data_IF_454993128719
#
_entry.id   IF_454993128719
#
_cell.length_a   1.000
_cell.length_b   1.000
_cell.length_c   1.000
_cell.angle_alpha   90.00
_cell.angle_beta   90.00
_cell.angle_gamma   90.00
#
_symmetry.space_group_name_H-M   'P 1'
#
loop_
_entity.id
_entity.type
_entity.pdbx_description
1 polymer ?
#
# COMPACT_ATOMS: atom_id res chain seq x y z
N UNK A 1 -4.46 2.57 12.89
CA UNK A 1 -3.81 2.41 11.61
C UNK A 1 -4.43 2.66 10.24
N UNK A 2 -5.45 2.91 10.70
CA UNK A 2 -6.37 3.37 9.27
C UNK A 2 -6.24 4.94 9.32
N UNK A 3 -6.40 5.22 10.29
CA UNK A 3 -6.25 7.09 10.59
C UNK A 3 -5.28 7.39 9.70
N UNK A 4 -4.12 6.53 10.67
CA UNK A 4 -2.59 7.04 9.96
C UNK A 4 -2.05 7.07 8.62
N UNK A 5 -2.96 5.78 7.94
CA UNK A 5 -2.84 5.41 6.91
C UNK A 5 -3.23 6.71 5.98
N UNK A 6 -4.17 7.21 6.18
CA UNK A 6 -5.93 8.03 5.45
C UNK A 6 -4.45 9.64 5.90
N UNK A 7 -4.22 9.64 6.78
CA UNK A 7 -3.30 11.12 7.06
C UNK A 7 -2.06 10.99 6.11
N UNK A 8 -1.38 9.99 6.24
CA UNK A 8 -0.45 9.59 5.11
C UNK A 8 -0.37 9.99 3.71
N UNK A 9 -1.32 9.33 3.10
CA UNK A 9 -1.77 9.18 2.09
C UNK A 9 -2.80 10.41 1.84
N UNK A 10 -3.21 10.82 2.25
CA UNK A 10 -3.69 12.61 1.96
C UNK A 10 -2.06 13.58 1.76
N UNK A 11 -1.56 13.61 2.84
CA UNK A 11 0.00 14.28 2.65
C UNK A 11 0.61 13.80 1.46
N UNK A 12 0.58 12.59 0.62
CA UNK A 12 1.23 11.91 -0.32
C UNK A 12 0.54 12.62 -1.77
N UNK A 13 -0.57 12.75 -1.69
CA UNK A 13 -1.52 13.77 -2.46
C UNK A 13 -1.76 14.97 -2.50
N UNK A 14 -0.75 15.38 -1.83
CA UNK A 14 -0.10 16.89 -2.00
C UNK A 14 0.14 17.75 -3.54
N UNK A 15 -1.14 18.47 -4.09
CA UNK A 15 -0.33 18.52 -5.98
C UNK A 15 -1.07 17.71 -6.85
N UNK A 16 -1.72 16.83 -6.34
CA UNK A 16 -2.54 15.89 -7.30
C UNK A 16 -4.26 16.14 -6.99
N UNK A 17 -4.72 15.99 -8.12
CA UNK A 17 -6.48 15.73 -7.65
C UNK A 17 -6.60 14.23 -7.30
N UNK A 18 -7.07 13.89 -6.57
CA UNK A 18 -7.66 13.08 -5.87
C UNK A 18 -8.80 12.43 -6.86
N UNK A 19 -9.11 11.43 -7.16
CA UNK A 19 -9.80 10.96 -7.90
C UNK A 19 -10.07 9.38 -7.41
N UNK A 20 -11.61 9.44 -7.13
CA UNK A 20 -11.96 8.07 -6.24
C UNK A 20 -12.70 7.18 -7.77
N UNK A 21 -12.42 5.59 -7.54
CA UNK A 21 -13.08 4.97 -8.39
C UNK A 21 -14.13 4.14 -7.57
N UNK A 22 -15.04 4.26 -8.00
CA UNK A 22 -16.47 2.52 -7.92
C UNK A 22 -15.98 2.03 -8.82
N UNK A 23 -16.88 0.51 -8.28
CA UNK A 23 -17.62 -0.26 -9.40
C UNK A 23 -18.75 -0.24 -8.87
N UNK A 24 -19.88 -0.17 -9.97
CA UNK A 24 -21.57 -0.80 -9.55
C UNK A 24 -21.88 -1.86 -9.48
N UNK A 25 -20.65 -3.08 -9.87
CA UNK A 25 -21.14 -4.09 -9.99
C UNK A 25 -19.83 -4.69 -9.46
N UNK A 26 -19.16 -4.03 -8.61
CA UNK A 26 -17.79 -4.54 -7.74
C UNK A 26 -17.94 -4.69 -6.65
N UNK A 27 -17.23 -5.19 -5.43
CA UNK A 27 -16.63 -5.22 -4.24
C UNK A 27 -17.41 -3.84 -3.68
N UNK A 28 -16.60 -3.32 -3.51
CA UNK A 28 -16.70 -1.70 -3.09
C UNK A 28 -16.27 -1.78 -1.54
N UNK A 29 -15.48 -2.50 -1.20
CA UNK A 29 -15.22 -3.04 0.39
C UNK A 29 -14.45 -2.16 1.04
N UNK A 30 -14.05 -0.79 0.43
CA UNK A 30 -12.71 -0.01 1.21
C UNK A 30 -13.68 1.50 1.33
N UNK A 31 -15.04 1.35 1.65
CA UNK A 31 -15.47 2.53 1.78
C UNK A 31 -15.29 3.61 2.69
N UNK A 32 -14.89 3.08 3.78
CA UNK A 32 -14.63 3.39 4.97
C UNK A 32 -13.35 4.07 5.31
N UNK A 33 -12.65 3.22 4.23
CA UNK A 33 -11.32 3.91 3.96
C UNK A 33 -11.33 5.70 3.43
N UNK A 34 -12.00 5.56 2.09
CA UNK A 34 -12.73 6.69 1.19
C UNK A 34 -13.13 7.57 2.08
N UNK A 35 -13.79 7.61 3.20
CA UNK A 35 -14.56 8.40 3.88
C UNK A 35 -13.84 8.78 4.55
N UNK A 36 -12.95 7.97 5.24
CA UNK A 36 -11.48 9.39 6.22
C UNK A 36 -10.86 9.36 5.28
N UNK A 37 -10.72 9.16 4.30
CA UNK A 37 -9.58 10.24 3.07
C UNK A 37 -10.31 11.64 2.47
N UNK A 38 -11.64 11.44 2.28
CA UNK A 38 -12.72 12.37 2.17
C UNK A 38 -12.84 13.27 2.82
N UNK A 39 -13.20 12.73 3.97
CA UNK A 39 -13.30 13.89 5.49
C UNK A 39 -11.47 14.90 5.88
N UNK A 40 -10.71 14.13 5.51
CA UNK A 40 -9.04 15.02 5.61
C UNK A 40 -9.13 15.66 4.53
N UNK A 41 -9.66 15.77 3.00
CA UNK A 41 -9.53 16.57 1.86
C UNK A 41 -10.65 17.39 1.91
N UNK A 42 -11.81 17.37 2.68
CA UNK A 42 -12.63 18.27 2.61
C UNK A 42 -12.30 19.21 3.84
N UNK A 43 -11.65 18.74 5.48
CA UNK A 43 -10.99 19.83 5.97
C UNK A 43 -9.65 20.60 6.00
N UNK A 44 -9.05 20.04 4.56
CA UNK A 44 -8.20 20.85 4.13
C UNK A 44 -8.94 21.85 2.74
N UNK A 45 -10.06 21.84 2.55
CA UNK A 45 -10.66 22.08 1.16
C UNK A 45 -9.96 21.99 -0.08
N UNK A 46 -9.51 20.46 -0.07
CA UNK A 46 -8.91 19.97 -1.25
C UNK A 46 -10.04 18.94 -1.91
N UNK A 47 -10.20 19.92 -3.29
CA UNK A 47 -11.29 19.22 -4.47
C UNK A 47 -10.53 17.95 -4.89
N UNK A 48 -11.56 16.82 -4.70
CA UNK A 48 -11.93 15.52 -5.18
C UNK A 48 -12.97 15.25 -6.58
N UNK A 49 -12.31 14.69 -7.56
CA UNK A 49 -13.37 13.79 -8.47
C UNK A 49 -14.17 12.54 -7.49
N UNK A 50 -15.40 12.26 -7.80
CA UNK A 50 -15.42 10.57 -8.19
C UNK A 50 -16.27 10.23 -9.49
N UNK A 51 -15.42 8.53 -10.12
CA UNK A 51 -16.24 8.33 -11.40
C UNK A 51 -16.64 6.94 -10.78
N UNK A 52 -17.60 6.57 -11.23
CA UNK A 52 -18.06 5.08 -11.07
C UNK A 52 -18.51 4.95 -12.41
N UNK A 53 -17.83 2.96 -12.56
CA UNK A 53 -17.87 2.74 -13.90
C UNK A 53 -18.78 1.68 -13.73
N UNK A 54 -19.07 0.70 -14.46
CA UNK A 54 -19.69 -0.48 -14.34
C UNK A 54 -18.80 -1.23 -15.11
N UNK A 55 -18.46 -2.55 -15.22
CA UNK A 55 -17.88 -3.44 -16.24
C UNK A 55 -16.08 -3.39 -16.04
N UNK A 56 -15.56 -2.69 -16.82
CA UNK A 56 -13.98 -2.28 -16.81
C UNK A 56 -14.28 -0.22 -16.96
N UNK A 57 -13.04 -0.18 -16.27
CA UNK A 57 -12.68 1.18 -16.46
C UNK A 57 -12.56 1.39 -18.26
N UNK A 58 -12.94 2.41 -18.78
CA UNK A 58 -12.03 2.60 -19.92
C UNK A 58 -11.62 3.93 -20.25
N UNK A 59 -11.58 4.87 -21.56
CA UNK A 59 -10.94 6.22 -21.25
C UNK A 59 -11.92 6.99 -21.19
N UNK A 60 -13.01 6.50 -22.01
CA UNK A 60 -14.26 6.93 -22.05
C UNK A 60 -15.19 7.49 -20.80
N UNK A 61 -14.37 6.97 -19.49
CA UNK A 61 -14.99 7.48 -18.27
C UNK A 61 -14.51 8.08 -17.49
N UNK A 62 -12.84 8.57 -18.49
CA UNK A 62 -12.12 9.80 -17.92
C UNK A 62 -12.08 10.79 -18.73
N UNK A 63 -12.41 11.47 -19.64
CA UNK A 63 -12.73 12.23 -20.96
C UNK A 63 -13.25 13.74 -20.37
N UNK A 64 -13.38 13.63 -18.81
CA UNK A 64 -13.49 14.91 -17.70
C UNK A 64 -12.55 15.71 -17.47
N UNK A 65 -11.55 14.21 -17.62
CA UNK A 65 -9.72 14.97 -16.72
C UNK A 65 -9.12 15.62 -17.44
N UNK A 66 -8.58 16.58 -17.27
CA UNK A 66 -7.49 17.23 -18.30
C UNK A 66 -6.17 16.72 -18.56
N UNK A 67 -5.76 16.26 -19.98
CA UNK A 67 -5.07 15.83 -19.92
C UNK A 67 -3.57 15.71 -19.49
N UNK A 68 -3.16 16.88 -19.23
CA UNK A 68 -1.98 17.65 -18.71
C UNK A 68 -1.99 17.57 -17.32
N UNK A 69 -3.39 16.71 -16.21
CA UNK A 69 -3.02 16.99 -15.16
C UNK A 69 -2.44 15.62 -14.13
N UNK A 70 -2.19 16.33 -13.05
CA UNK A 70 -1.56 15.39 -11.64
C UNK A 70 -2.65 14.93 -10.85
N UNK A 71 -3.04 13.28 -11.02
CA UNK A 71 -4.18 12.63 -10.76
C UNK A 71 -3.39 11.89 -9.80
N UNK A 72 -4.03 10.84 -8.47
CA UNK A 72 -3.86 10.46 -7.87
C UNK A 72 -5.39 9.42 -7.29
N UNK A 73 -5.55 8.35 -8.42
CA UNK A 73 -6.44 7.71 -8.15
C UNK A 73 -6.72 6.42 -6.79
N UNK A 74 -7.61 6.72 -6.08
CA UNK A 74 -8.21 5.49 -5.20
C UNK A 74 -9.15 4.72 -5.49
N UNK A 75 -9.13 3.36 -5.65
CA UNK A 75 -10.02 2.45 -5.94
C UNK A 75 -11.22 1.84 -4.48
N UNK A 76 -12.30 2.11 -4.90
CA UNK A 76 -12.91 1.02 -3.91
C UNK A 76 -12.66 0.02 -3.49
N UNK A 77 -11.93 -0.78 -3.82
CA UNK A 77 -11.83 -2.39 -3.73
C UNK A 77 -10.41 -3.02 -3.17
N UNK A 78 -10.17 -3.81 -2.24
CA UNK A 78 -9.31 -4.39 -2.30
C UNK A 78 -8.73 -5.96 -3.42
N UNK A 79 -10.19 -6.17 -3.87
CA UNK A 79 -10.40 -7.37 -4.97
C UNK A 79 -9.82 -7.32 -5.71
N UNK A 80 -8.26 -8.37 -6.48
CA UNK A 80 -7.87 -8.32 -7.07
C UNK A 80 -8.20 -8.39 -8.85
N UNK A 81 -9.52 -9.02 -8.62
CA UNK A 81 -10.21 -9.00 -10.07
C UNK A 81 -11.13 -7.79 -10.55
N UNK A 82 -11.52 -6.72 -9.54
CA UNK A 82 -12.08 -5.61 -9.46
C UNK A 82 -10.75 -4.75 -9.97
N UNK A 83 -10.17 -4.80 -9.37
CA UNK A 83 -8.62 -3.83 -9.68
C UNK A 83 -8.18 -4.07 -11.15
N UNK A 84 -8.19 -5.45 -11.76
CA UNK A 84 -7.76 -5.85 -13.01
C UNK A 84 -8.71 -5.29 -13.92
N UNK A 85 -9.98 -4.97 -13.56
CA UNK A 85 -11.01 -4.38 -14.24
C UNK A 85 -10.35 -2.82 -14.47
N UNK A 86 -10.12 -2.11 -13.92
CA UNK A 86 -9.92 -0.82 -13.30
C UNK A 86 -8.61 -0.50 -13.97
N UNK A 87 -7.35 -1.07 -13.79
CA UNK A 87 -6.25 -0.44 -13.76
C UNK A 87 -5.74 -0.47 -15.32
N UNK A 88 -5.80 -1.39 -16.02
CA UNK A 88 -5.70 -1.59 -17.80
C UNK A 88 -6.10 -0.01 -18.40
N UNK A 89 -7.59 0.16 -17.89
CA UNK A 89 -8.02 1.14 -18.43
C UNK A 89 -7.39 2.86 -17.71
N UNK A 90 -6.62 3.23 -17.11
CA UNK A 90 -6.04 4.20 -16.25
C UNK A 90 -4.97 3.89 -17.55
N UNK A 91 -4.32 2.71 -17.91
CA UNK A 91 -2.96 3.08 -18.23
C UNK A 91 -3.13 3.35 -19.89
N UNK A 92 -3.98 2.64 -20.76
CA UNK A 92 -4.97 2.89 -21.78
C UNK A 92 -4.83 4.69 -21.93
N UNK A 93 -5.70 5.31 -20.83
CA UNK A 93 -6.03 6.57 -20.92
C UNK A 93 -4.63 7.35 -20.74
N UNK A 94 -3.88 6.75 -20.19
CA UNK A 94 -2.46 7.76 -19.49
C UNK A 94 -1.38 8.28 -20.81
N UNK A 95 -1.58 6.37 -21.50
CA UNK A 95 -0.83 6.40 -22.69
C UNK A 95 -1.32 7.65 -24.13
N UNK A 96 -2.35 7.55 -24.09
CA UNK A 96 -3.21 7.96 -25.41
C UNK A 96 -3.20 9.55 -24.79
N UNK A 97 -3.36 10.37 -23.54
CA UNK A 97 -3.01 11.52 -23.65
C UNK A 97 -1.99 12.32 -23.39
N UNK A 98 -2.23 13.24 -23.16
CA UNK A 98 -0.91 14.57 -23.01
C UNK A 98 -0.32 13.87 -21.64
N UNK A 99 0.36 12.74 -21.24
CA UNK A 99 0.87 12.55 -20.47
C UNK A 99 0.81 13.37 -19.34
N UNK A 100 -0.47 12.68 -18.75
CA UNK A 100 -1.02 13.47 -17.18
C UNK A 100 -0.33 12.03 -16.40
N UNK A 101 0.35 13.02 -15.30
CA UNK A 101 0.86 12.15 -13.73
C UNK A 101 -0.06 11.65 -13.42
N UNK A 102 0.34 10.02 -13.29
CA UNK A 102 -0.25 9.26 -12.58
C UNK A 102 0.03 8.61 -11.14
N UNK A 103 -0.69 8.05 -10.24
CA UNK A 103 -0.07 8.02 -8.92
C UNK A 103 -1.76 6.72 -8.49
N UNK A 104 -1.35 5.66 -8.17
CA UNK A 104 -2.87 4.86 -7.31
C UNK A 104 -2.66 4.45 -6.35
N UNK A 105 -3.40 4.47 -5.49
CA UNK A 105 -3.51 4.39 -4.42
C UNK A 105 -4.13 3.09 -3.76
N UNK A 106 -3.20 2.31 -3.15
CA UNK A 106 -3.79 0.45 -3.04
C UNK A 106 -4.14 0.24 -1.61
N UNK A 107 -3.77 -1.48 -1.21
CA UNK A 107 -4.70 -1.36 0.10
C UNK A 107 -3.48 -2.46 0.41
N UNK A 108 -3.59 -2.91 1.68
CA UNK A 108 -2.44 -3.77 2.11
C UNK A 108 -2.64 -4.94 1.56
N UNK A 109 -3.69 -5.53 0.97
CA UNK A 109 -3.89 -6.90 0.52
C UNK A 109 -2.89 -7.18 -1.09
N UNK A 110 -2.89 -5.79 -1.48
CA UNK A 110 -2.10 -5.74 -3.07
C UNK A 110 -0.47 -6.12 -2.92
N UNK A 111 0.13 -5.89 -1.87
CA UNK A 111 1.07 -6.08 -1.59
C UNK A 111 1.31 -7.89 -2.09
N UNK A 112 0.26 -9.10 -1.34
CA UNK A 112 0.17 -10.16 -2.47
C UNK A 112 0.32 -10.34 -3.96
N UNK A 113 -0.52 -9.49 -4.40
CA UNK A 113 -0.50 -9.19 -5.63
C UNK A 113 0.62 -9.81 -6.71
N UNK A 114 0.40 -10.45 -8.22
CA UNK A 114 1.79 -10.97 -8.33
C UNK A 114 1.13 -10.95 -10.22
N UNK A 115 2.14 -11.32 -11.22
CA UNK A 115 2.28 -11.13 -12.43
C UNK A 115 1.82 -10.19 -12.76
N UNK A 116 0.58 -9.86 -13.66
CA UNK A 116 0.36 -8.51 -14.56
C UNK A 116 -0.69 -7.91 -13.78
N UNK A 117 -0.90 -8.28 -12.34
CA UNK A 117 -1.84 -7.02 -11.55
C UNK A 117 -0.16 -6.35 -10.82
N UNK A 118 0.59 -6.83 -10.83
CA UNK A 118 1.44 -6.00 -10.08
C UNK A 118 2.87 -5.31 -11.00
N UNK A 119 2.66 -6.42 -12.14
CA UNK A 119 3.11 -4.97 -13.54
C UNK A 119 2.16 -3.51 -13.80
N UNK A 120 0.96 -4.05 -13.47
CA UNK A 120 0.19 -2.35 -13.84
C UNK A 120 0.62 -1.98 -12.63
N UNK A 121 0.84 -1.85 -11.26
CA UNK A 121 0.73 -1.62 -10.03
C UNK A 121 2.18 -0.58 -10.23
N UNK A 122 2.81 -1.20 -10.83
CA UNK A 122 4.50 -1.05 -11.07
C UNK A 122 4.27 0.54 -12.37
N UNK A 123 3.35 0.41 -13.07
CA UNK A 123 2.99 0.68 -14.42
C UNK A 123 2.83 1.98 -13.89
N UNK A 124 1.43 2.41 -13.05
CA UNK A 124 0.94 3.06 -12.39
C UNK A 124 1.21 3.75 -11.14
N UNK A 125 2.65 4.08 -10.84
CA UNK A 125 3.45 3.96 -9.69
C UNK A 125 2.80 4.09 -8.01
N UNK A 126 2.10 2.88 -7.69
CA UNK A 126 1.19 2.80 -7.05
C UNK A 126 1.59 2.56 -5.53
N UNK A 127 1.41 3.34 -4.89
CA UNK A 127 1.28 3.51 -3.05
C UNK A 127 0.32 2.67 -2.57
N UNK A 128 0.90 1.84 -1.13
CA UNK A 128 0.16 0.98 -1.11
C UNK A 128 0.85 0.66 0.53
N UNK A 129 0.66 1.36 1.62
CA UNK A 129 -0.24 0.84 3.10
C UNK A 129 0.35 -0.45 3.57
N UNK A 130 0.95 -1.01 4.67
CA UNK A 130 1.01 -2.17 5.44
C UNK A 130 1.74 -1.96 6.56
N UNK A 131 1.64 -3.22 7.24
CA UNK A 131 2.44 -3.16 8.46
C UNK A 131 3.19 -4.01 8.57
N UNK A 132 3.66 -5.00 7.48
CA UNK A 132 4.70 -5.65 6.98
C UNK A 132 4.90 -5.20 5.78
N UNK A 133 6.33 -5.59 5.06
CA UNK A 133 6.89 -5.46 3.60
C UNK A 133 7.24 -7.12 3.61
N UNK A 134 7.12 -8.12 2.76
CA UNK A 134 8.31 -8.58 2.74
C UNK A 134 8.94 -9.03 1.15
N UNK A 135 10.32 -8.46 1.41
CA UNK A 135 11.30 -8.31 -0.19
C UNK A 135 12.00 -9.91 -0.02
N UNK A 136 11.49 -10.91 -0.50
CA UNK A 136 12.60 -12.11 -0.61
C UNK A 136 13.65 -11.86 -1.30
N UNK A 137 13.66 -11.15 -2.05
CA UNK A 137 15.14 -10.57 -2.96
C UNK A 137 15.88 -9.80 -2.27
N UNK A 138 15.59 -9.29 -0.77
CA UNK A 138 16.80 -8.48 -0.38
C UNK A 138 17.59 -9.25 0.28
N UNK A 139 18.60 -8.85 0.59
CA UNK A 139 20.00 -9.74 1.22
C UNK A 139 19.59 -9.79 2.41
N UNK A 140 18.49 -9.18 3.11
CA UNK A 140 18.43 -10.19 4.99
C UNK A 140 17.44 -10.62 4.62
N UNK A 141 16.61 -10.92 3.79
CA UNK A 141 15.81 -11.68 3.38
C UNK A 141 16.21 -13.18 3.14
N UNK A 142 17.19 -13.34 2.14
CA UNK A 142 17.49 -14.12 1.82
C UNK A 142 18.34 -14.96 2.81
N UNK A 143 19.32 -14.16 3.69
CA UNK A 143 20.45 -14.01 4.48
C UNK A 143 19.48 -15.10 5.45
N UNK A 144 18.34 -14.44 6.40
CA UNK A 144 17.35 -15.47 7.05
C UNK A 144 16.74 -16.39 6.63
N UNK A 145 16.88 -16.55 5.38
CA UNK A 145 16.08 -17.97 4.86
C UNK A 145 17.07 -18.79 4.43
N UNK A 146 18.70 -18.59 4.41
CA UNK A 146 19.76 -19.40 4.25
C UNK A 146 19.71 -19.74 5.51
N UNK A 147 20.10 -18.91 6.67
CA UNK A 147 20.36 -19.50 8.10
C UNK A 147 19.60 -20.35 8.75
N UNK A 148 18.10 -20.24 8.56
CA UNK A 148 16.85 -20.86 8.68
C UNK A 148 16.90 -22.67 8.18
N UNK A 149 16.93 -22.75 6.81
CA UNK A 149 17.80 -24.15 6.34
C UNK A 149 18.58 -24.26 6.52
N UNK A 150 19.94 -23.80 6.82
CA UNK A 150 21.00 -24.66 7.97
C UNK A 150 20.47 -25.10 9.16
N UNK A 151 19.65 -24.57 10.23
CA UNK A 151 19.20 -24.66 10.91
C UNK A 151 18.24 -25.88 11.27
N UNK A 152 17.29 -25.95 10.68
CA UNK A 152 15.99 -26.67 10.36
C UNK A 152 15.85 -27.63 9.60
N UNK A 153 17.05 -27.85 8.62
CA UNK A 153 16.83 -28.42 6.96
C UNK A 153 15.67 -28.50 6.25
N UNK A 154 14.84 -27.45 6.08
CA UNK A 154 13.74 -26.94 5.20
C UNK A 154 13.60 -25.55 4.85
N UNK A 155 13.08 -25.13 4.26
CA UNK A 155 12.94 -23.72 4.15
C UNK A 155 11.70 -23.07 4.35
N UNK A 156 11.42 -21.85 4.71
CA UNK A 156 10.10 -21.90 5.67
C UNK A 156 9.05 -21.46 4.95
N UNK A 157 8.02 -21.59 5.58
CA UNK A 157 6.78 -22.01 4.76
C UNK A 157 6.33 -20.59 4.14
N UNK A 158 5.74 -20.41 2.70
CA UNK A 158 5.61 -19.45 2.00
C UNK A 158 4.29 -19.08 1.95
N UNK A 159 4.13 -18.55 3.79
CA UNK A 159 2.60 -17.89 3.89
C UNK A 159 2.45 -15.94 3.92
N UNK A 160 1.91 -15.48 3.36
CA UNK A 160 1.89 -14.07 3.52
C UNK A 160 1.15 -13.60 4.32
N UNK A 161 1.93 -12.83 5.82
CA UNK A 161 3.09 -12.50 6.05
C UNK A 161 4.11 -13.62 6.51
N UNK A 162 5.16 -13.82 5.96
CA UNK A 162 5.72 -15.15 6.17
C UNK A 162 6.76 -15.14 7.93
N UNK A 163 5.83 -16.24 8.46
CA UNK A 163 5.91 -16.22 9.57
C UNK A 163 7.10 -16.68 10.40
N UNK A 164 8.11 -17.56 9.97
CA UNK A 164 9.52 -17.63 10.25
C UNK A 164 9.99 -15.97 10.61
N UNK A 165 9.69 -14.95 9.64
CA UNK A 165 10.25 -13.88 9.26
C UNK A 165 9.90 -13.16 10.40
N UNK A 166 8.46 -13.17 11.03
CA UNK A 166 7.68 -12.34 11.53
C UNK A 166 7.93 -12.62 12.83
N UNK A 167 8.30 -14.31 13.00
CA UNK A 167 8.89 -14.78 14.35
C UNK A 167 10.39 -14.56 15.01
N UNK A 168 11.33 -13.89 13.53
CA UNK A 168 12.21 -13.63 13.89
C UNK A 168 12.72 -12.31 14.47
N UNK A 169 11.71 -11.70 13.40
CA UNK A 169 11.88 -10.15 13.76
C UNK A 169 11.04 -9.67 15.08
N UNK A 170 10.20 -10.58 15.59
CA UNK A 170 9.66 -10.33 17.28
C UNK A 170 10.65 -10.50 18.09
N UNK A 171 11.13 -12.28 18.07
CA UNK A 171 12.29 -12.28 18.87
C UNK A 171 13.37 -11.36 18.96
N UNK A 172 13.93 -10.70 17.78
CA UNK A 172 14.95 -9.56 17.76
C UNK A 172 14.75 -8.43 18.14
N UNK A 173 13.37 -7.86 18.55
CA UNK A 173 12.81 -6.90 19.37
C UNK A 173 12.82 -6.92 20.49
N UNK A 174 12.54 -8.15 21.41
CA UNK A 174 12.28 -8.21 22.45
C UNK A 174 13.82 -8.42 22.79
N UNK A 175 14.40 -9.03 22.52
CA UNK A 175 16.10 -9.16 22.96
C UNK A 175 16.74 -7.78 22.66
N UNK A 176 16.41 -6.79 21.72
CA UNK A 176 16.53 -5.57 21.89
C UNK A 176 16.14 -4.93 23.39
N UNK A 177 15.01 -4.84 22.94
CA UNK A 177 14.23 -4.26 24.32
C UNK A 177 13.93 -4.39 25.33
N UNK A 178 15.19 -5.45 26.31
CA UNK A 178 15.68 -6.48 27.07
C UNK A 178 16.71 -5.66 27.44
N UNK A 179 17.47 -5.42 26.29
CA UNK A 179 18.91 -5.13 26.57
C UNK A 179 19.30 -3.77 26.65
N UNK A 180 18.65 -2.39 25.56
CA UNK A 180 18.28 -1.34 25.74
C UNK A 180 16.56 -1.20 25.86
N UNK A 181 15.98 -0.14 26.97
CA UNK A 181 14.63 0.05 27.22
C UNK A 181 14.16 1.00 25.38
N UNK A 182 14.36 0.52 24.11
CA UNK A 182 14.11 1.17 22.98
C UNK A 182 13.41 0.53 22.35
N UNK A 183 12.06 1.42 22.33
CA UNK A 183 10.45 0.75 21.46
C UNK A 183 10.28 0.72 20.01
N UNK A 184 11.86 1.23 19.92
CA UNK A 184 11.43 1.09 18.28
C UNK A 184 12.63 -0.39 17.07
N UNK A 185 12.49 -0.59 16.14
CA UNK A 185 12.99 -2.04 15.86
C UNK A 185 12.36 -1.76 14.27
N UNK A 186 13.61 -1.87 13.12
CA UNK A 186 13.20 -1.93 11.91
C UNK A 186 13.54 -3.09 11.77
N UNK A 187 12.83 -4.21 11.81
CA UNK A 187 12.84 -6.03 11.17
C UNK A 187 12.93 -5.98 9.68
N UNK A 188 13.32 -7.21 9.25
CA UNK A 188 13.32 -7.67 8.31
C UNK A 188 11.98 -7.49 7.27
N UNK A 189 11.04 -7.93 7.84
CA UNK A 189 9.45 -7.90 6.79
C UNK A 189 8.81 -6.80 8.22
N UNK A 190 8.80 -7.01 9.67
CA UNK A 190 7.36 -6.36 10.25
C UNK A 190 8.88 -5.67 11.42
N UNK A 191 8.55 -4.22 11.32
CA UNK A 191 8.73 -3.32 12.35
C UNK A 191 8.14 -2.95 13.53
N UNK A 192 8.67 -2.59 14.45
CA UNK A 192 7.88 -2.21 15.57
C UNK A 192 8.37 -0.88 16.35
N UNK A 193 7.27 -0.06 16.59
CA UNK A 193 7.54 1.30 16.91
C UNK A 193 5.66 1.35 18.13
N UNK A 194 6.53 0.87 19.37
CA UNK A 194 5.08 1.32 20.23
C UNK A 194 5.14 2.11 20.97
N UNK A 195 3.90 2.81 21.41
CA UNK A 195 3.62 3.43 22.07
C UNK A 195 2.15 3.34 22.59
N UNK A 196 1.53 4.29 23.55
CA UNK A 196 0.43 4.07 24.22
C UNK A 196 -0.97 5.05 23.87
N UNK A 197 -1.59 4.79 22.76
CA UNK A 197 -3.04 5.84 22.61
C UNK A 197 -3.42 6.08 23.74
N UNK A 198 -4.13 7.54 23.80
CA UNK A 198 -4.83 8.46 24.72
C UNK A 198 -5.78 7.60 25.16
N UNK A 199 -6.15 7.18 26.53
CA UNK A 199 -7.40 6.19 27.40
C UNK A 199 -6.95 4.79 26.92
N UNK A 200 -5.93 4.52 26.72
CA UNK A 200 -5.46 3.12 26.29
C UNK A 200 -4.77 2.34 27.71
N UNK A 201 -4.93 1.03 27.66
CA UNK A 201 -4.64 0.47 28.90
C UNK A 201 -3.27 -0.55 27.87
N UNK A 202 -2.85 -0.32 27.22
CA UNK A 202 -1.25 -0.58 27.22
C UNK A 202 -1.10 -0.03 25.44
N UNK A 203 0.06 -0.60 25.03
CA UNK A 203 0.90 -0.42 24.04
C UNK A 203 0.51 -0.88 22.90
N UNK A 204 0.39 -0.28 21.65
CA UNK A 204 0.24 -0.41 20.08
C UNK A 204 1.17 -0.28 19.60
N UNK A 205 1.46 -1.05 18.49
CA UNK A 205 2.04 -1.12 17.18
C UNK A 205 1.74 0.19 16.52
N UNK A 206 3.01 1.28 16.29
CA UNK A 206 2.39 2.25 15.87
C UNK A 206 3.03 2.23 14.13
N UNK A 207 3.98 1.51 13.79
CA UNK A 207 4.46 1.84 13.21
C UNK A 207 3.84 1.30 11.37
N UNK A 208 4.24 1.74 10.10
CA UNK A 208 3.53 1.17 9.03
C UNK A 208 4.34 1.84 8.59
N UNK A 209 4.57 1.25 6.95
CA UNK A 209 5.14 1.21 5.64
C UNK A 209 4.42 1.41 4.41
N UNK A 210 4.84 2.79 4.43
CA UNK A 210 4.51 2.85 2.86
C UNK A 210 5.28 2.38 1.63
N UNK A 211 4.51 1.50 0.47
CA UNK A 211 5.05 0.92 -0.34
C UNK A 211 5.06 1.37 -1.33
N UNK A 212 5.97 1.46 -2.62
CA UNK A 212 5.63 2.65 -3.68
C UNK A 212 5.96 1.42 -4.43
N UNK A 213 5.46 0.90 -5.14
CA UNK A 213 5.56 0.24 -6.81
C UNK A 213 5.98 1.23 -7.79
N UNK A 214 7.00 1.67 -8.04
CA UNK A 214 7.76 2.59 -9.06
C UNK A 214 7.98 1.80 -10.29
N UNK A 215 7.60 3.18 -11.74
CA UNK A 215 7.79 2.25 -12.75
C UNK A 215 9.12 1.67 -12.93
N UNK A 216 9.58 0.70 -14.22
CA UNK A 216 11.07 0.08 -14.10
C UNK A 216 10.97 -1.04 -12.98
N UNK A 217 9.79 -1.16 -12.28
CA UNK A 217 10.21 -2.60 -11.27
C UNK A 217 10.88 -2.38 -9.76
N UNK A 218 11.19 -0.93 -9.88
CA UNK A 218 11.65 -0.03 -8.24
C UNK A 218 10.81 -0.60 -7.42
N UNK A 219 10.87 -0.79 -5.90
CA UNK A 219 10.02 -0.78 -4.80
C UNK A 219 11.02 -0.04 -3.94
N UNK A 220 10.09 1.24 -3.26
CA UNK A 220 10.64 1.55 -2.35
C UNK A 220 9.96 1.55 -0.90
N UNK A 221 10.27 1.63 0.25
CA UNK A 221 10.03 1.59 1.12
C UNK A 221 10.34 2.43 2.27
N UNK A 222 8.84 2.90 2.80
CA UNK A 222 9.50 4.26 3.72
C UNK A 222 8.42 3.50 5.53
N UNK A 223 9.55 3.47 6.47
CA UNK A 223 8.50 3.73 7.71
C UNK A 223 8.05 5.02 8.43
N UNK A 224 6.73 5.08 9.12
CA UNK A 224 5.99 6.08 9.60
C UNK A 224 5.74 5.77 10.95
#
# INVERSE_FOLDING_TARGET
MFEKAADVMVARMAYTVPVFLNLTDGANDKTEFIDAVKKRLDGKGTQYKTITVEGKLTKANLKELPAEGNYTFILNTGRQSDVNRLLPGLIEWRDEAVMPSIKVVGYPEWITFRGETLSNMHNLNTLVYSRFFDNEDSPRSRRIESKFKQWYGTGMENAIPRQGILGFDTGMFVLNYLKNAGHHYDGVQNGFSFFVPDGAAGDCNGLLYIINYRPGGLIEKASI
#
